data_IF_589190330523
#
_entry.id   IF_589190330523
#
_cell.length_a   1.000
_cell.length_b   1.000
_cell.length_c   1.000
_cell.angle_alpha   90.00
_cell.angle_beta   90.00
_cell.angle_gamma   90.00
#
_symmetry.space_group_name_H-M   'P 1'
#
loop_
_entity.id
_entity.type
_entity.pdbx_description
1 polymer ?
#
# COMPACT_ATOMS: atom_id res chain seq x y z
N UNK A 1 7.55 -6.82 8.48
CA UNK A 1 6.62 -5.98 7.10
C UNK A 1 5.33 -5.49 7.72
N UNK A 2 4.83 -4.68 7.38
CA UNK A 2 3.51 -4.22 7.46
C UNK A 2 2.70 -4.82 6.85
N UNK A 3 1.46 -4.59 6.69
CA UNK A 3 0.13 -4.67 6.08
C UNK A 3 -0.39 -2.86 5.48
N UNK A 4 -0.52 -2.82 4.51
CA UNK A 4 -1.02 -1.85 3.82
C UNK A 4 -2.68 -1.69 2.97
N UNK A 5 -3.24 -1.26 3.51
CA UNK A 5 -4.42 -1.34 2.72
C UNK A 5 -4.93 0.00 1.58
N UNK A 6 -4.97 -0.24 0.86
CA UNK A 6 -5.34 0.36 -0.93
C UNK A 6 -6.69 1.30 -0.56
N UNK A 7 -6.23 2.17 -1.06
CA UNK A 7 -7.68 3.11 -1.18
C UNK A 7 -8.37 2.93 -2.58
N UNK A 8 -9.19 3.63 -2.67
CA UNK A 8 -10.17 3.44 -4.26
C UNK A 8 -9.12 4.25 -5.56
N UNK A 9 -8.47 5.25 -4.92
CA UNK A 9 -7.36 6.02 -6.22
C UNK A 9 -6.20 5.26 -6.14
N UNK A 10 -5.43 4.53 -5.17
CA UNK A 10 -4.47 3.40 -5.34
C UNK A 10 -5.04 2.70 -6.40
N UNK A 11 -6.16 1.75 -6.37
CA UNK A 11 -6.79 0.46 -6.88
C UNK A 11 -6.80 0.96 -8.42
N UNK A 12 -7.22 2.58 -8.45
CA UNK A 12 -7.46 3.15 -10.09
C UNK A 12 -6.25 3.21 -10.76
N UNK A 13 -5.13 4.02 -9.61
CA UNK A 13 -3.85 4.12 -10.39
C UNK A 13 -2.95 3.05 -10.21
N UNK A 14 -2.76 1.80 -9.89
CA UNK A 14 -2.19 0.77 -9.95
C UNK A 14 -3.35 -0.19 -11.38
N UNK A 15 -4.37 -0.03 -11.38
CA UNK A 15 -5.10 -0.53 -12.65
C UNK A 15 -4.28 0.34 -14.05
N UNK A 16 -4.53 1.10 -14.10
CA UNK A 16 -4.48 2.84 -14.91
C UNK A 16 -2.64 2.11 -15.22
N UNK A 17 -2.13 1.77 -14.58
CA UNK A 17 -0.15 1.79 -14.91
C UNK A 17 -0.49 0.13 -15.38
N UNK A 18 -1.10 -0.74 -14.85
CA UNK A 18 -0.97 -2.19 -14.97
C UNK A 18 -1.12 -2.16 -17.05
N UNK A 19 -2.34 -1.47 -17.27
CA UNK A 19 -2.82 -1.43 -18.49
C UNK A 19 -1.93 -0.22 -19.69
N UNK A 20 -1.26 0.44 -19.30
CA UNK A 20 -0.11 1.31 -20.02
C UNK A 20 1.11 0.44 -19.86
N UNK A 21 1.54 -0.41 -19.29
CA UNK A 21 3.24 -1.35 -19.01
C UNK A 21 2.50 -2.34 -19.19
N UNK A 22 1.27 -2.95 -19.57
CA UNK A 22 0.93 -4.47 -20.03
C UNK A 22 1.99 -5.42 -18.69
N UNK A 23 1.94 -4.65 -17.68
CA UNK A 23 1.71 -5.45 -16.80
C UNK A 23 0.89 -6.15 -16.01
N UNK A 24 1.01 -7.69 -15.70
CA UNK A 24 0.27 -8.48 -15.00
C UNK A 24 -0.13 -8.27 -13.41
N UNK A 25 -1.18 -8.79 -13.42
CA UNK A 25 -1.78 -9.05 -11.66
C UNK A 25 -2.64 -9.19 -11.36
N UNK A 26 -3.38 -9.71 -10.05
CA UNK A 26 -4.87 -9.89 -9.71
C UNK A 26 -5.14 -8.13 -10.14
N UNK A 27 -6.90 -8.33 -9.96
CA UNK A 27 -7.66 -7.70 -10.06
C UNK A 27 -7.26 -6.74 -8.61
N UNK A 28 -7.59 -5.40 -8.59
CA UNK A 28 -7.62 -4.42 -6.68
C UNK A 28 -8.34 -3.96 -6.95
N UNK A 29 -8.90 -3.52 -5.75
CA UNK A 29 -10.35 -2.25 -5.13
C UNK A 29 -9.67 -2.07 -3.71
N UNK A 30 -10.20 -0.75 -3.63
CA UNK A 30 -10.21 -0.66 -2.16
C UNK A 30 -10.45 -1.77 -1.72
N UNK A 31 -9.15 -1.26 -0.09
CA UNK A 31 -9.73 -2.11 1.29
C UNK A 31 -8.54 -3.23 0.86
N UNK A 32 -8.51 -4.20 0.24
CA UNK A 32 -7.17 -4.90 -0.86
C UNK A 32 -6.24 -4.94 0.60
N UNK A 33 -5.58 -5.95 1.00
CA UNK A 33 -4.25 -5.79 1.71
C UNK A 33 -3.53 -6.51 1.15
N UNK A 34 -2.00 -5.83 1.12
CA UNK A 34 -0.94 -6.09 0.78
C UNK A 34 0.43 -5.67 1.58
N UNK A 35 1.07 -6.39 1.43
CA UNK A 35 2.87 -6.56 2.23
C UNK A 35 3.17 -5.69 2.06
N UNK A 36 3.80 -4.62 3.06
CA UNK A 36 4.34 -3.17 2.82
C UNK A 36 5.65 -3.12 3.62
N UNK A 37 6.95 -2.68 2.56
CA UNK A 37 7.86 -2.67 3.34
C UNK A 37 8.21 -0.91 3.70
N UNK A 38 8.40 -0.80 4.46
CA UNK A 38 8.58 0.43 5.49
C UNK A 38 9.93 1.12 4.94
N UNK A 39 10.02 1.94 4.19
CA UNK A 39 11.11 2.60 3.31
C UNK A 39 11.85 3.97 3.81
N UNK A 40 11.10 4.60 4.59
CA UNK A 40 11.26 6.02 4.91
C UNK A 40 10.47 6.58 6.43
N UNK A 41 10.63 6.77 7.79
CA UNK A 41 9.80 6.93 9.41
C UNK A 41 10.03 8.46 9.34
N UNK A 42 8.43 9.12 9.37
CA UNK A 42 8.76 10.82 9.86
C UNK A 42 8.82 11.27 10.90
N UNK A 43 10.25 11.53 11.99
CA UNK A 43 10.45 11.49 13.00
C UNK A 43 9.05 12.90 13.35
N UNK A 44 8.42 12.73 14.35
CA UNK A 44 7.60 13.69 15.35
C UNK A 44 6.37 13.80 14.93
N UNK A 45 6.03 12.63 13.72
CA UNK A 45 4.67 12.16 13.93
C UNK A 45 3.86 11.45 14.62
N UNK A 46 2.22 11.96 15.14
CA UNK A 46 2.28 11.25 16.22
C UNK A 46 1.33 9.80 15.71
N UNK A 47 1.21 9.72 14.70
CA UNK A 47 0.74 8.55 14.08
C UNK A 47 1.84 7.13 13.31
N UNK A 48 2.94 7.19 13.58
CA UNK A 48 3.70 6.23 12.84
C UNK A 48 3.75 6.78 11.39
N UNK A 49 3.73 7.72 10.63
CA UNK A 49 3.70 8.08 9.38
C UNK A 49 4.98 7.80 8.90
N UNK A 50 4.99 7.30 7.99
CA UNK A 50 6.23 6.96 6.49
C UNK A 50 6.13 6.62 4.85
N UNK A 51 6.86 6.47 4.39
CA UNK A 51 6.80 5.83 2.93
C UNK A 51 6.64 4.76 3.21
N UNK A 52 5.80 4.07 2.29
CA UNK A 52 5.62 2.68 2.12
C UNK A 52 5.85 2.22 0.41
N UNK A 53 6.75 0.75 0.16
CA UNK A 53 6.68 0.17 -0.96
C UNK A 53 6.06 -1.08 -0.83
N UNK A 54 4.88 -0.86 -1.21
CA UNK A 54 3.38 -2.16 -1.78
C UNK A 54 3.93 -3.09 -2.41
N UNK A 55 3.78 -4.54 -2.18
CA UNK A 55 3.99 -5.09 -2.65
C UNK A 55 2.95 -5.87 -3.18
N UNK A 56 2.60 -5.79 -4.81
CA UNK A 56 1.39 -5.99 -5.19
C UNK A 56 1.28 -7.75 -6.23
N UNK A 57 0.15 -8.38 -6.48
CA UNK A 57 0.48 -9.63 -7.13
C UNK A 57 0.70 -8.89 -8.31
N UNK A 58 2.19 -9.81 -8.88
CA UNK A 58 2.25 -9.32 -9.62
C UNK A 58 4.27 -8.96 -10.20
N UNK A 59 4.64 -8.54 -10.89
CA UNK A 59 6.34 -7.90 -10.37
C UNK A 59 6.00 -5.98 -10.50
N UNK A 60 5.18 -5.48 -10.23
CA UNK A 60 4.92 -4.12 -9.66
C UNK A 60 4.46 -3.95 -8.24
N UNK A 61 5.22 -2.81 -8.23
CA UNK A 61 4.99 -2.57 -6.25
C UNK A 61 3.78 -0.79 -6.58
N UNK A 62 3.64 -0.75 -5.66
CA UNK A 62 2.96 0.70 -5.47
C UNK A 62 3.57 1.58 -4.30
N UNK A 63 3.77 3.05 -4.58
CA UNK A 63 4.38 3.92 -3.24
C UNK A 63 3.19 4.41 -2.76
N UNK A 64 2.87 4.20 -1.78
CA UNK A 64 2.07 4.87 -0.45
C UNK A 64 2.99 5.72 0.25
N UNK A 65 2.80 7.32 -0.13
CA UNK A 65 3.28 8.33 1.17
C UNK A 65 2.81 8.91 1.80
N UNK A 66 3.99 9.02 2.78
CA UNK A 66 2.80 9.48 3.71
C UNK A 66 1.60 8.98 4.72
N UNK A 67 2.11 7.60 4.68
CA UNK A 67 1.20 6.44 5.02
C UNK A 67 1.00 6.51 6.62
N UNK A 68 -0.01 6.68 7.58
CA UNK A 68 -0.21 6.67 9.03
C UNK A 68 -0.47 5.04 9.47
N UNK A 69 -0.69 4.89 11.05
CA UNK A 69 -1.24 3.60 11.54
C UNK A 69 -2.21 3.77 11.16
N UNK A 70 -3.43 2.86 11.13
CA UNK A 70 -4.81 2.96 11.38
C UNK A 70 -5.05 1.28 10.15
N UNK A 71 -6.72 1.16 10.25
CA UNK A 71 -7.25 0.05 9.85
C UNK A 71 -7.88 0.85 8.82
N UNK A 72 -8.29 1.92 8.67
CA UNK A 72 -9.15 2.44 7.10
C UNK A 72 -8.27 2.29 6.00
N UNK A 73 -8.63 2.43 4.53
CA UNK A 73 -8.01 2.73 3.74
C UNK A 73 -7.43 3.58 3.57
N UNK A 74 -5.91 4.00 2.97
CA UNK A 74 -4.65 4.48 3.05
C UNK A 74 -4.05 4.51 4.19
N UNK A 75 -4.17 3.62 5.13
CA UNK A 75 -3.27 3.51 6.72
C UNK A 75 -2.40 1.89 6.35
N UNK A 76 -1.41 1.82 7.03
CA UNK A 76 -0.79 0.40 7.57
C UNK A 76 -1.41 -0.15 8.75
N UNK A 77 -0.98 -1.48 9.00
CA UNK A 77 -1.23 -1.68 10.05
C UNK A 77 -0.02 -3.19 10.50
N UNK A 78 0.57 -3.49 11.74
CA UNK A 78 1.08 -4.15 11.86
C UNK A 78 0.28 -5.92 11.54
N UNK A 79 0.52 -6.55 11.08
CA UNK A 79 0.07 -7.82 10.80
C UNK A 79 -0.98 -9.20 11.96
N UNK A 80 -1.87 -8.87 11.96
CA UNK A 80 -2.32 -9.98 13.25
C UNK A 80 -1.93 -11.26 13.29
N UNK A 81 -1.50 -11.46 14.82
CA UNK A 81 -0.98 -12.37 14.81
C UNK A 81 -1.68 -13.68 14.77
N UNK A 82 -1.65 -14.52 14.25
CA UNK A 82 -2.13 -15.79 14.16
C UNK A 82 -1.70 -16.78 15.35
#
# INVERSE_FOLDING_TARGET
>A
MVIYRLTDHDARHITQQRAHHERRGNFVREGDQYPAIVVRVFEGSTNGTCNLKVLLDGEDVHWATSAREGDEPGTWAWPGRV
#
